data_IF_038695305187
#
_entry.id   IF_038695305187
#
_cell.length_a   1.000
_cell.length_b   1.000
_cell.length_c   1.000
_cell.angle_alpha   90.00
_cell.angle_beta   90.00
_cell.angle_gamma   90.00
#
_symmetry.space_group_name_H-M   'P 1'
#
loop_
_entity.id
_entity.type
_entity.pdbx_description
1 polymer ?
#
# COMPACT_ATOMS: atom_id res chain seq x y z
N UNK A 1 -3.07 -23.91 6.27
CA UNK A 1 -2.48 -22.69 6.83
C UNK A 1 -3.34 -21.51 5.99
N UNK A 2 -3.81 -20.26 6.20
CA UNK A 2 -4.76 -19.46 5.32
C UNK A 2 -4.05 -18.73 4.48
N UNK A 3 -4.61 -18.17 3.41
CA UNK A 3 -3.45 -17.31 2.37
C UNK A 3 -2.78 -16.67 2.82
N UNK A 4 -3.40 -15.60 4.03
CA UNK A 4 -3.08 -14.47 4.73
C UNK A 4 -1.75 -14.67 5.82
N UNK A 5 -1.77 -16.12 6.01
CA UNK A 5 -0.81 -16.76 6.96
C UNK A 5 0.33 -17.39 6.79
N UNK A 6 0.41 -17.13 5.13
CA UNK A 6 1.33 -17.70 4.50
C UNK A 6 2.15 -16.58 3.74
N UNK A 7 1.13 -16.06 3.55
CA UNK A 7 1.46 -14.07 3.14
C UNK A 7 2.52 -13.44 4.36
N UNK A 8 2.06 -13.66 5.22
CA UNK A 8 2.58 -12.48 6.54
C UNK A 8 4.06 -13.49 7.14
N UNK A 9 4.03 -14.94 6.27
CA UNK A 9 5.44 -15.47 6.27
C UNK A 9 6.15 -15.27 5.21
N UNK A 10 5.90 -14.63 3.84
CA UNK A 10 7.00 -14.61 2.64
C UNK A 10 6.83 -15.58 1.81
N UNK A 11 5.54 -16.42 1.82
CA UNK A 11 5.62 -17.89 0.94
C UNK A 11 4.53 -17.11 -0.37
N UNK A 12 5.51 -16.95 -1.61
CA UNK A 12 5.91 -17.12 -2.17
C UNK A 12 4.76 -17.41 -3.45
N UNK A 13 4.53 -18.51 -3.48
CA UNK A 13 3.44 -19.64 -3.87
C UNK A 13 2.36 -18.64 -3.85
N UNK A 14 1.87 -18.19 -2.99
CA UNK A 14 0.31 -17.63 -2.85
C UNK A 14 -0.18 -16.29 -3.80
N UNK A 15 1.34 -16.17 -4.50
CA UNK A 15 1.30 -14.68 -5.49
C UNK A 15 0.55 -15.12 -6.57
N UNK A 16 0.89 -16.64 -6.98
CA UNK A 16 0.75 -17.39 -8.05
C UNK A 16 -0.89 -18.41 -8.32
N UNK A 17 -0.84 -18.75 -7.00
CA UNK A 17 -2.37 -18.64 -6.78
C UNK A 17 -3.27 -17.75 -7.11
N UNK A 18 -3.18 -17.01 -6.20
CA UNK A 18 -4.15 -15.26 -6.33
C UNK A 18 -4.13 -15.01 -7.76
N UNK A 19 -3.01 -15.24 -8.57
CA UNK A 19 -2.69 -14.62 -9.85
C UNK A 19 -4.13 -15.20 -10.71
N UNK A 20 -3.97 -16.52 -10.50
CA UNK A 20 -5.16 -17.39 -11.19
C UNK A 20 -6.67 -17.40 -10.45
N UNK A 21 -7.13 -17.18 -9.70
CA UNK A 21 -8.49 -17.26 -8.89
C UNK A 21 -8.86 -15.87 -9.36
N UNK A 22 -10.04 -16.48 -10.21
CA UNK A 22 -10.62 -14.92 -10.48
C UNK A 22 -11.81 -14.80 -9.54
N UNK A 23 -11.68 -15.80 -8.23
CA UNK A 23 -13.14 -15.68 -7.14
C UNK A 23 -12.15 -14.63 -6.05
N UNK A 24 -10.66 -14.27 -5.78
CA UNK A 24 -9.88 -13.67 -5.17
C UNK A 24 -10.23 -12.16 -5.09
N UNK A 25 -11.29 -11.53 -6.09
CA UNK A 25 -11.27 -10.24 -6.23
C UNK A 25 -11.35 -9.17 -5.05
N UNK A 26 -12.76 -9.78 -4.55
CA UNK A 26 -13.10 -8.87 -3.58
C UNK A 26 -12.38 -9.65 -2.13
N UNK A 27 -11.62 -10.39 -1.91
CA UNK A 27 -10.29 -10.82 -0.91
C UNK A 27 -9.23 -9.54 -1.00
N UNK A 28 -8.66 -9.43 -2.69
CA UNK A 28 -8.14 -8.48 -2.80
C UNK A 28 -8.30 -6.95 -2.79
N UNK A 29 -9.20 -6.39 -2.83
CA UNK A 29 -10.20 -5.30 -2.41
C UNK A 29 -9.96 -5.19 -0.80
N UNK A 30 -10.33 -6.28 -0.11
CA UNK A 30 -10.56 -6.48 1.33
C UNK A 30 -8.88 -6.59 1.73
N UNK A 31 -8.22 -7.01 1.36
CA UNK A 31 -6.36 -6.76 1.70
C UNK A 31 -5.61 -5.66 1.79
N UNK A 32 -5.80 -4.78 0.60
CA UNK A 32 -5.71 -3.19 0.62
C UNK A 32 -6.17 -2.67 1.93
N UNK A 33 -7.61 -2.81 2.05
CA UNK A 33 -8.34 -1.84 2.60
C UNK A 33 -8.29 -2.03 4.11
N UNK A 34 -7.82 -3.37 4.92
CA UNK A 34 -7.72 -4.04 5.81
C UNK A 34 -6.32 -3.25 5.98
N UNK A 35 -5.16 -3.49 5.29
CA UNK A 35 -3.83 -3.18 5.60
C UNK A 35 -3.40 -1.60 5.33
N UNK A 36 -4.06 -1.15 4.89
CA UNK A 36 -4.27 0.71 5.26
C UNK A 36 -4.70 1.26 5.88
N UNK A 37 -5.67 0.39 6.40
CA UNK A 37 -6.83 0.76 7.62
C UNK A 37 -5.60 0.79 9.10
N UNK A 38 -5.15 -0.25 8.65
CA UNK A 38 -4.11 -0.64 10.04
C UNK A 38 -3.09 0.09 10.08
N UNK A 39 -2.36 0.44 8.88
CA UNK A 39 -0.95 1.61 8.50
C UNK A 39 -1.86 2.66 9.64
N UNK A 40 -3.26 3.44 9.22
CA UNK A 40 -3.96 4.50 9.71
C UNK A 40 -3.96 4.32 11.47
N UNK A 41 -4.44 3.19 11.93
CA UNK A 41 -4.30 2.82 13.36
C UNK A 41 -3.22 3.15 13.62
N UNK A 42 -1.93 2.71 13.19
CA UNK A 42 -0.74 3.23 13.60
C UNK A 42 -0.81 4.34 13.78
N UNK A 43 -1.16 5.67 13.10
CA UNK A 43 -0.80 7.26 13.28
C UNK A 43 -1.55 7.33 14.17
N UNK A 44 -3.16 7.00 14.58
CA UNK A 44 -3.85 7.15 15.37
C UNK A 44 -3.46 6.75 16.67
N UNK A 45 -2.51 5.58 17.18
CA UNK A 45 -2.34 5.63 18.39
C UNK A 45 -1.25 6.05 18.59
N UNK A 46 -0.42 6.94 17.12
CA UNK A 46 0.99 8.03 17.70
C UNK A 46 0.38 8.96 17.99
N UNK A 47 -0.77 9.84 17.40
CA UNK A 47 -1.12 10.69 18.04
C UNK A 47 -1.74 11.06 19.55
N UNK A 48 -2.53 9.49 19.65
CA UNK A 48 -2.88 9.56 20.76
C UNK A 48 -2.14 9.50 22.03
N UNK A 49 -1.13 8.91 21.93
CA UNK A 49 0.13 9.01 23.06
C UNK A 49 0.84 9.87 22.54
N UNK A 50 1.06 11.32 22.10
CA UNK A 50 1.47 12.58 21.98
C UNK A 50 0.52 13.46 22.37
N UNK A 51 -0.54 12.76 23.01
CA UNK A 51 -1.75 14.29 23.16
C UNK A 51 -1.91 15.36 22.56
N UNK A 52 -2.08 14.76 20.87
CA UNK A 52 -2.55 15.49 19.87
C UNK A 52 -3.55 16.19 20.19
N UNK A 53 -4.06 17.67 19.99
CA UNK A 53 -5.22 18.53 19.67
C UNK A 53 -6.12 17.47 18.65
N UNK A 54 -7.55 17.20 19.12
CA UNK A 54 -8.26 17.58 18.26
C UNK A 54 -8.28 15.94 17.26
N UNK A 55 -7.84 14.94 18.25
CA UNK A 55 -7.75 13.53 18.24
C UNK A 55 -9.25 12.90 17.42
N UNK A 56 -10.55 13.44 17.38
CA UNK A 56 -11.59 12.80 16.98
C UNK A 56 -11.42 13.64 15.20
N UNK A 57 -10.94 14.55 15.32
CA UNK A 57 -10.93 14.58 13.91
C UNK A 57 -9.86 13.97 13.06
N UNK A 58 -8.45 13.61 13.51
CA UNK A 58 -7.50 12.97 13.72
C UNK A 58 -7.83 11.46 12.71
N UNK A 59 -8.86 11.03 13.82
CA UNK A 59 -9.61 9.93 13.50
C UNK A 59 -10.08 10.08 12.60
N UNK A 60 -11.54 10.69 11.93
CA UNK A 60 -11.91 10.54 11.09
C UNK A 60 -11.41 10.54 9.38
N UNK A 61 -10.52 12.44 9.46
CA UNK A 61 -9.10 12.45 8.25
C UNK A 61 -8.11 11.17 7.85
N UNK A 62 -7.88 10.91 9.06
CA UNK A 62 -6.63 10.03 8.76
C UNK A 62 -6.88 8.63 9.19
N UNK A 63 -7.80 7.86 9.30
CA UNK A 63 -8.46 6.61 9.71
C UNK A 63 -9.20 6.04 8.58
N UNK A 64 -10.53 7.48 8.44
CA UNK A 64 -11.25 6.87 7.17
C UNK A 64 -11.51 7.67 5.83
N UNK A 65 -10.86 8.56 6.04
CA UNK A 65 -10.77 9.35 4.66
C UNK A 65 -9.50 8.95 3.92
N UNK A 66 -8.44 8.78 4.77
CA UNK A 66 -6.67 8.61 4.98
C UNK A 66 -6.80 7.04 3.96
N UNK A 67 -7.31 6.05 4.35
CA UNK A 67 -7.21 4.59 4.55
C UNK A 67 -8.16 4.47 3.21
N UNK A 68 -9.46 4.93 3.00
CA UNK A 68 -10.03 4.87 1.70
C UNK A 68 -9.30 5.32 0.69
N UNK A 69 -8.31 6.96 0.88
CA UNK A 69 -7.77 7.18 -0.36
C UNK A 69 -6.48 6.43 -0.87
N UNK A 70 -6.14 6.11 0.30
CA UNK A 70 -4.97 5.24 0.04
C UNK A 70 -4.87 3.73 -0.55
N UNK A 71 -6.38 3.22 -0.32
CA UNK A 71 -7.05 1.88 -1.02
C UNK A 71 -7.34 2.30 -2.01
N UNK A 72 -8.11 3.53 -2.69
CA UNK A 72 -8.33 3.65 -3.58
C UNK A 72 -7.16 3.64 -4.60
N UNK A 73 -5.80 4.77 -4.36
CA UNK A 73 -4.50 5.24 -5.14
C UNK A 73 -3.59 4.09 -5.37
N UNK A 74 -3.86 2.80 -4.28
CA UNK A 74 -3.51 1.86 -4.21
C UNK A 74 -3.92 0.94 -5.69
N UNK A 75 -5.42 0.78 -6.17
CA UNK A 75 -5.58 0.09 -7.46
C UNK A 75 -5.20 0.69 -8.57
N UNK A 76 -4.99 1.73 -8.27
CA UNK A 76 -4.51 3.28 -9.26
C UNK A 76 -2.90 2.56 -9.78
N UNK A 77 -2.17 2.77 -8.77
CA UNK A 77 -0.77 2.18 -8.74
C UNK A 77 -0.61 0.71 -9.11
N UNK A 78 -1.59 -0.17 -8.68
CA UNK A 78 -1.17 -1.86 -9.53
C UNK A 78 -1.46 -1.97 -10.83
N UNK A 79 -2.78 -0.77 -11.31
CA UNK A 79 -3.02 -0.92 -12.66
C UNK A 79 -1.99 -0.28 -13.60
N UNK A 80 -1.39 1.32 -12.57
CA UNK A 80 -0.14 1.35 -13.88
C UNK A 80 0.96 0.61 -13.79
N UNK A 81 1.62 -0.26 -12.65
CA UNK A 81 2.36 -1.29 -12.71
C UNK A 81 2.08 -2.62 -13.42
N UNK A 82 0.68 -2.93 -13.85
CA UNK A 82 0.39 -3.81 -14.54
C UNK A 82 0.43 -3.27 -16.19
N UNK A 83 -0.10 -2.43 -16.35
CA UNK A 83 -0.34 -1.77 -17.42
C UNK A 83 1.32 -1.53 -18.38
N UNK A 84 2.08 -0.78 -17.98
CA UNK A 84 3.74 -0.52 -17.95
C UNK A 84 4.73 -2.07 -18.30
N UNK A 85 4.08 -2.56 -16.97
CA UNK A 85 5.33 -3.45 -16.68
C UNK A 85 4.70 -4.76 -17.71
N UNK A 86 3.79 -5.47 -17.76
CA UNK A 86 2.95 -6.19 -18.45
C UNK A 86 2.69 -5.97 -19.67
N UNK A 87 2.44 -5.22 -20.47
CA UNK A 87 2.03 -4.91 -21.49
C UNK A 87 2.88 -4.21 -22.92
N UNK A 88 3.75 -3.53 -22.03
CA UNK A 88 4.89 -2.68 -22.99
C UNK A 88 4.05 -1.61 -23.67
N UNK A 89 4.12 -0.46 -23.95
CA UNK A 89 3.97 0.84 -24.78
C UNK A 89 3.23 0.01 -25.96
N UNK A 90 1.95 -0.32 -26.09
CA UNK A 90 1.41 -0.31 -27.30
C UNK A 90 0.57 -2.10 -27.62
N UNK A 91 0.73 -2.65 -27.14
CA UNK A 91 -0.13 -3.57 -26.95
C UNK A 91 -1.93 -3.75 -26.66
N UNK A 92 -2.11 -4.38 -26.84
CA UNK A 92 -3.96 -4.26 -26.77
C UNK A 92 -3.81 -4.80 -25.14
N UNK A 93 -4.74 -4.44 -24.40
CA UNK A 93 -4.67 -4.84 -22.87
C UNK A 93 -5.63 -6.39 -22.54
N UNK A 94 -4.62 -7.44 -22.41
CA UNK A 94 -5.36 -8.47 -21.60
C UNK A 94 -5.96 -8.58 -20.56
N UNK A 95 -7.37 -7.41 -20.86
CA UNK A 95 -8.11 -7.73 -18.81
C UNK A 95 -8.33 -9.10 -18.18
N UNK A 96 -7.66 -9.84 -18.60
CA UNK A 96 -7.69 -11.44 -17.20
C UNK A 96 -6.43 -11.19 -16.83
N UNK A 97 -5.28 -10.68 -17.73
CA UNK A 97 -3.72 -10.61 -17.66
C UNK A 97 -3.48 -9.56 -16.29
N UNK A 98 -4.24 -8.62 -16.46
CA UNK A 98 -4.32 -7.25 -15.89
C UNK A 98 -5.28 -7.03 -14.39
N UNK A 99 -6.27 -8.25 -14.12
CA UNK A 99 -6.48 -8.08 -13.36
C UNK A 99 -6.31 -9.26 -12.30
N UNK A 100 -5.52 -9.80 -12.91
CA UNK A 100 -4.66 -10.85 -11.81
C UNK A 100 -3.48 -10.51 -11.81
N UNK A 101 -2.89 -9.58 -12.32
CA UNK A 101 -1.83 -8.98 -11.59
C UNK A 101 -2.11 -8.23 -10.93
N UNK A 102 -3.16 -7.09 -10.88
CA UNK A 102 -3.50 -6.25 -9.71
C UNK A 102 -3.92 -6.71 -8.26
N UNK A 103 -4.69 -8.25 -8.43
CA UNK A 103 -4.93 -8.92 -7.11
C UNK A 103 -3.62 -9.48 -6.74
N UNK A 104 -2.66 -9.67 -7.75
CA UNK A 104 -1.63 -10.55 -6.83
C UNK A 104 -0.82 -9.49 -5.98
N UNK A 105 -0.73 -8.21 -6.46
CA UNK A 105 -0.19 -7.12 -6.22
C UNK A 105 -1.02 -6.70 -4.79
N UNK A 106 -2.06 -6.73 -4.77
CA UNK A 106 -3.20 -6.36 -3.39
C UNK A 106 -2.86 -7.14 -2.09
N UNK A 107 -2.70 -8.43 -2.50
CA UNK A 107 -2.27 -9.34 -1.64
C UNK A 107 -0.81 -9.02 -0.64
N UNK A 108 0.41 -8.59 -2.17
CA UNK A 108 1.35 -8.29 -1.75
C UNK A 108 1.81 -7.21 -0.67
N UNK A 109 0.41 -6.63 -0.44
CA UNK A 109 0.72 -5.17 0.74
C UNK A 109 0.98 -6.08 2.05
N UNK A 110 0.63 -7.28 2.12
CA UNK A 110 0.40 -7.57 3.68
C UNK A 110 1.49 -6.85 4.55
N UNK A 111 2.70 -7.16 4.26
CA UNK A 111 4.07 -6.98 4.88
C UNK A 111 4.12 -4.97 5.33
N UNK A 112 3.28 -4.34 4.40
CA UNK A 112 3.10 -2.93 4.56
C UNK A 112 1.91 -2.66 6.41
N UNK A 113 1.03 -3.51 6.65
CA UNK A 113 0.56 -3.87 7.61
C UNK A 113 1.57 -3.49 9.00
N UNK A 114 3.03 -4.00 8.95
CA UNK A 114 3.99 -3.56 10.31
C UNK A 114 4.19 -2.03 10.42
N UNK A 115 3.50 -1.05 9.76
CA UNK A 115 3.37 0.11 9.77
C UNK A 115 2.46 0.44 10.86
N UNK A 116 1.66 -0.55 11.30
CA UNK A 116 0.80 0.04 12.65
C UNK A 116 1.78 0.73 14.09
N UNK A 117 3.14 -0.01 13.80
CA UNK A 117 3.92 -0.08 14.59
C UNK A 117 4.80 1.64 14.53
N UNK A 118 4.31 2.43 13.94
CA UNK A 118 4.66 3.67 13.94
C UNK A 118 4.40 4.64 15.44
N UNK A 119 3.62 4.28 15.73
CA UNK A 119 3.45 4.99 17.38
C UNK A 119 4.34 3.76 18.30
N UNK A 120 5.58 3.08 18.09
CA UNK A 120 6.61 3.11 19.14
C UNK A 120 7.41 4.51 19.24
N UNK A 121 7.47 5.12 20.23
CA UNK A 121 8.30 6.28 20.51
C UNK A 121 9.55 5.89 19.97
N UNK A 122 10.25 6.70 19.47
CA UNK A 122 11.87 6.39 18.74
C UNK A 122 12.39 6.22 17.47
N UNK A 123 11.06 5.16 17.18
CA UNK A 123 11.04 4.48 16.43
C UNK A 123 9.92 4.58 14.83
N UNK A 124 9.29 5.64 15.37
CA UNK A 124 8.33 5.63 14.03
C UNK A 124 8.67 6.07 12.94
N UNK A 125 9.86 6.87 12.44
CA UNK A 125 10.36 7.05 11.24
C UNK A 125 10.67 6.12 10.48
N UNK A 126 12.00 5.07 11.58
CA UNK A 126 12.43 4.31 11.09
C UNK A 126 11.42 3.02 10.41
N UNK A 127 10.27 2.97 11.21
CA UNK A 127 9.28 1.75 11.14
C UNK A 127 7.91 2.26 9.89
N UNK A 128 8.40 3.60 9.37
CA UNK A 128 7.63 4.01 8.57
C UNK A 128 8.16 3.85 7.12
N UNK A 129 9.86 4.32 7.12
CA UNK A 129 10.92 3.90 6.36
C UNK A 129 10.81 2.47 5.72
N UNK A 130 11.23 1.62 6.65
CA UNK A 130 10.82 -0.07 5.98
C UNK A 130 9.70 -0.59 5.99
N UNK A 131 8.91 -0.08 6.43
CA UNK A 131 7.22 -0.44 6.07
C UNK A 131 7.02 -0.22 4.75
N UNK A 132 7.29 1.52 4.18
CA UNK A 132 7.14 1.51 3.22
C UNK A 132 8.14 0.93 2.42
N UNK A 133 9.55 0.70 2.47
CA UNK A 133 10.43 -0.66 2.03
C UNK A 133 9.90 -1.94 1.74
N UNK A 134 8.76 -2.18 2.21
CA UNK A 134 8.36 -3.94 2.54
C UNK A 134 7.69 -3.95 1.42
N UNK A 135 6.65 -3.10 1.46
CA UNK A 135 5.43 -2.26 0.09
C UNK A 135 6.74 -2.54 -0.92
N UNK A 136 7.59 -1.56 -0.97
CA UNK A 136 7.38 -1.52 -2.71
C UNK A 136 8.56 -2.73 -3.14
N UNK A 137 9.14 -3.50 -1.94
CA UNK A 137 9.80 -5.01 -1.98
C UNK A 137 8.82 -5.88 -3.01
N UNK A 138 7.89 -5.82 -2.10
CA UNK A 138 6.80 -7.42 -2.00
C UNK A 138 6.12 -6.91 -3.51
N UNK A 139 5.83 -5.72 -3.58
CA UNK A 139 4.77 -5.36 -4.92
C UNK A 139 5.61 -5.47 -6.09
N UNK A 140 7.11 -5.52 -5.94
CA UNK A 140 8.29 -5.52 -7.18
C UNK A 140 8.29 -7.04 -7.38
N UNK A 141 8.75 -8.09 -6.51
CA UNK A 141 8.34 -9.12 -6.37
C UNK A 141 7.47 -9.84 -6.65
N UNK A 142 6.31 -9.38 -6.40
CA UNK A 142 4.88 -9.84 -6.64
C UNK A 142 4.66 -9.72 -8.33
N UNK A 143 5.17 -8.74 -8.78
CA UNK A 143 5.03 -7.76 -10.63
C UNK A 143 6.12 -8.87 -11.18
N UNK A 144 7.34 -9.75 -10.73
CA UNK A 144 7.90 -10.26 -11.40
C UNK A 144 7.88 -11.35 -11.19
N UNK A 145 7.42 -11.74 -10.44
CA UNK A 145 6.79 -13.40 -10.52
C UNK A 145 5.44 -13.59 -11.08
N UNK A 146 4.40 -12.72 -11.49
CA UNK A 146 3.55 -13.14 -12.34
C UNK A 146 3.43 -12.67 -13.73
N UNK A 147 4.38 -11.41 -13.62
CA UNK A 147 4.37 -11.28 -14.88
C UNK A 147 6.05 -11.70 -16.03
N UNK A 148 6.63 -12.03 -15.27
CA UNK A 148 8.05 -12.80 -16.02
C UNK A 148 8.95 -12.12 -16.11
N UNK A 149 8.41 -11.03 -15.66
CA UNK A 149 9.62 -9.16 -15.87
C UNK A 149 10.91 -9.17 -15.35
N UNK A 150 11.97 -8.88 -16.09
CA UNK A 150 12.88 -8.61 -15.37
C UNK A 150 12.96 -8.08 -14.35
N UNK A 151 13.56 -7.80 -12.92
CA UNK A 151 13.75 -7.53 -11.48
C UNK A 151 13.67 -6.05 -12.15
N UNK A 152 14.67 -5.33 -12.94
CA UNK A 152 15.06 -3.53 -13.34
C UNK A 152 13.29 -3.18 -13.41
N UNK A 153 12.41 -4.11 -14.46
CA UNK A 153 11.35 -3.69 -15.17
C UNK A 153 10.66 -3.60 -13.86
N UNK A 154 10.45 -4.45 -13.64
CA UNK A 154 9.48 -4.41 -12.02
C UNK A 154 9.21 -3.41 -11.29
N UNK A 155 10.82 -3.43 -10.60
CA UNK A 155 10.82 -1.77 -9.92
C UNK A 155 11.06 -0.77 -10.53
N UNK A 156 11.14 -0.50 -11.99
CA UNK A 156 10.62 0.66 -12.49
C UNK A 156 9.20 1.17 -12.83
N UNK A 157 8.23 0.05 -13.19
CA UNK A 157 7.06 0.09 -12.77
C UNK A 157 6.45 0.33 -11.94
N UNK A 158 7.05 -0.08 -10.87
CA UNK A 158 6.61 -0.06 -8.93
C UNK A 158 7.02 1.31 -8.75
N UNK A 159 8.17 2.04 -8.81
CA UNK A 159 8.53 3.48 -8.36
C UNK A 159 7.65 4.33 -8.92
N UNK A 160 7.28 4.23 -10.45
CA UNK A 160 6.62 5.14 -10.98
C UNK A 160 5.44 5.07 -10.31
N UNK A 161 4.49 4.28 -10.01
CA UNK A 161 2.83 4.11 -9.88
C UNK A 161 3.48 4.29 -7.78
N UNK A 162 4.36 4.00 -7.36
CA UNK A 162 4.76 4.35 -5.71
C UNK A 162 4.83 6.01 -5.88
N UNK A 163 5.43 6.18 -6.66
CA UNK A 163 5.72 8.04 -6.73
C UNK A 163 4.09 8.52 -7.22
N UNK A 164 3.48 8.24 -7.85
CA UNK A 164 2.45 8.82 -8.03
C UNK A 164 1.32 8.25 -7.20
N UNK A 165 1.16 7.49 -6.14
CA UNK A 165 0.90 7.07 -5.03
C UNK A 165 1.14 7.94 -3.95
N UNK A 166 2.62 8.58 -3.69
CA UNK A 166 2.91 9.12 -3.22
C UNK A 166 2.92 10.73 -2.79
N UNK A 167 2.60 11.05 -4.22
CA UNK A 167 2.18 12.74 -4.82
C UNK A 167 1.09 12.82 -4.63
N UNK A 168 0.19 12.06 -5.08
CA UNK A 168 -1.72 11.98 -5.02
C UNK A 168 -2.33 12.56 -3.06
N UNK A 169 -1.51 11.36 -2.26
CA UNK A 169 -1.58 11.25 -1.04
C UNK A 169 -1.15 12.59 0.05
N UNK A 170 0.19 12.66 -0.67
CA UNK A 170 0.51 14.46 -0.23
C UNK A 170 -0.08 15.39 -0.55
N UNK A 171 -0.91 15.22 -1.65
CA UNK A 171 -1.75 16.52 -2.42
C UNK A 171 -2.94 16.98 -1.54
N UNK A 172 -3.56 15.11 -0.82
CA UNK A 172 -4.38 15.59 -0.21
C UNK A 172 -4.61 16.15 1.26
N UNK A 173 -3.29 16.41 1.58
CA UNK A 173 -2.82 17.37 2.98
C UNK A 173 -2.83 18.86 2.21
N UNK A 174 -3.60 19.03 3.19
CA UNK A 174 -4.05 20.66 2.63
C UNK A 174 -3.37 21.71 4.02
N UNK A 175 -2.89 23.26 3.67
CA UNK A 175 -2.72 23.67 5.21
C UNK A 175 -3.67 24.16 5.69
N UNK A 176 -5.02 23.89 5.50
CA UNK A 176 -6.65 23.98 6.05
C UNK A 176 -6.42 22.44 7.14
N UNK A 177 -5.85 21.46 6.89
CA UNK A 177 -6.34 20.08 7.20
C UNK A 177 -4.89 19.43 7.32
N UNK A 178 -4.20 19.30 8.52
CA UNK A 178 -2.83 18.71 8.69
C UNK A 178 -2.93 17.40 8.42
N UNK A 179 -3.91 16.23 8.66
CA UNK A 179 -4.38 15.32 9.50
C UNK A 179 -4.14 14.37 8.15
N UNK A 180 -2.98 14.08 7.46
CA UNK A 180 -2.94 13.21 6.29
C UNK A 180 -3.41 11.78 6.42
N UNK A 181 -3.31 10.96 5.23
CA UNK A 181 -3.63 9.58 5.55
C UNK A 181 -2.53 8.63 6.05
N UNK A 182 -2.73 8.68 7.60
CA UNK A 182 -1.21 7.26 7.82
C UNK A 182 -0.18 7.51 8.03
N UNK A 183 0.46 7.56 6.74
CA UNK A 183 1.71 7.28 6.13
C UNK A 183 2.89 7.89 6.06
N UNK A 184 1.94 9.72 5.96
CA UNK A 184 2.42 10.77 5.42
C UNK A 184 2.81 11.97 6.90
N UNK A 185 2.24 11.69 7.86
CA UNK A 185 2.80 12.48 8.96
C UNK A 185 3.92 12.63 9.46
N UNK A 186 4.57 13.73 8.87
CA UNK A 186 6.23 13.70 9.18
C UNK A 186 6.50 15.28 9.78
N UNK A 187 6.69 15.30 11.35
CA UNK A 187 6.84 16.37 11.65
C UNK A 187 6.00 17.06 12.02
N UNK A 188 5.43 17.37 13.73
CA UNK A 188 4.80 18.84 13.99
C UNK A 188 6.13 19.24 14.47
N UNK A 189 6.87 19.97 13.58
CA UNK A 189 8.26 20.39 13.68
C UNK A 189 7.82 22.07 14.21
N UNK A 190 7.24 22.45 15.46
CA UNK A 190 7.05 23.91 15.25
C UNK A 190 5.73 24.47 15.16
N UNK A 191 4.80 23.77 16.57
CA UNK A 191 3.69 24.85 16.43
C UNK A 191 4.09 25.06 18.03
#
# INVERSE_FOLDING_TARGET
MSRWQRLATFDGQVLSEVYRDEGATLASVLTVAVVMTVSSLGGLLWAFLEDAPKLGEFALDSVLIGSAAATGMFFVWAGVVALITGQGLGARPDARALRGTVRTLAFSTVPFGWSVFIFVPGAGFEVAVVSMGLLLLSTTLATQTVLGSSLARALGGNVVGFFLWLTVLSELVTFADPFAPAAFVFELGGL
#
